data_IF_508044940691
#
_entry.id   IF_508044940691
#
_cell.length_a   1.000
_cell.length_b   1.000
_cell.length_c   1.000
_cell.angle_alpha   90.00
_cell.angle_beta   90.00
_cell.angle_gamma   90.00
#
_symmetry.space_group_name_H-M   'P 1'
#
loop_
_entity.id
_entity.type
_entity.pdbx_description
1 polymer ?
#
# COMPACT_ATOMS: atom_id res chain seq x y z
N UNK A 1 29.33 4.09 -15.06
CA UNK A 1 28.63 4.68 -13.76
C UNK A 1 28.00 3.44 -13.14
N UNK A 2 28.39 3.62 -11.95
CA UNK A 2 27.64 2.61 -11.23
C UNK A 2 26.80 2.93 -10.58
N UNK A 3 25.42 2.76 -10.70
CA UNK A 3 24.28 3.43 -9.47
C UNK A 3 24.93 2.46 -8.56
N UNK A 4 25.05 3.32 -7.23
CA UNK A 4 25.03 3.23 -5.95
C UNK A 4 24.07 2.16 -5.20
N UNK A 5 24.20 1.05 -4.44
CA UNK A 5 23.34 0.67 -3.79
C UNK A 5 22.74 1.70 -2.95
N UNK A 6 23.39 2.62 -2.38
CA UNK A 6 22.87 3.62 -2.14
C UNK A 6 21.63 4.65 -1.96
N UNK A 7 21.62 4.58 -3.71
CA UNK A 7 20.76 5.25 -4.31
C UNK A 7 19.60 4.80 -4.32
N UNK A 8 19.21 3.29 -3.87
CA UNK A 8 17.41 2.66 -3.10
C UNK A 8 17.55 2.70 -1.69
N UNK A 9 17.24 4.19 -1.70
CA UNK A 9 16.39 5.00 -0.58
C UNK A 9 15.09 4.30 -0.77
N UNK A 10 15.13 2.86 -0.65
CA UNK A 10 13.67 2.63 -0.09
C UNK A 10 13.31 3.52 0.70
N UNK A 11 11.57 3.91 0.37
CA UNK A 11 10.82 4.97 1.07
C UNK A 11 10.23 4.13 2.04
N UNK A 12 10.62 5.04 3.46
CA UNK A 12 9.98 4.54 4.81
C UNK A 12 8.61 4.34 4.46
N UNK A 13 7.79 3.01 4.98
CA UNK A 13 6.37 2.85 5.11
C UNK A 13 6.10 3.41 6.00
N UNK A 14 6.68 3.48 7.17
CA UNK A 14 6.30 4.06 7.79
C UNK A 14 5.90 6.00 7.69
N UNK A 15 6.18 6.46 6.73
CA UNK A 15 5.80 7.58 6.33
C UNK A 15 4.42 7.59 5.86
N UNK A 16 3.62 6.52 5.73
CA UNK A 16 2.08 6.41 5.25
C UNK A 16 1.65 5.75 6.40
N UNK A 17 1.61 4.46 7.12
CA UNK A 17 0.49 3.86 8.25
C UNK A 17 1.60 3.06 9.40
N UNK A 18 0.99 3.60 10.21
CA UNK A 18 1.14 3.39 11.54
C UNK A 18 0.39 2.10 12.67
N UNK A 19 1.67 1.44 13.28
CA UNK A 19 0.79 -0.11 14.04
C UNK A 19 0.25 0.76 15.47
N UNK A 20 -0.80 0.08 15.66
CA UNK A 20 -1.32 0.91 17.16
C UNK A 20 -1.87 -0.36 17.91
N UNK A 21 -0.70 -0.75 18.88
CA UNK A 21 -1.12 -1.68 19.37
C UNK A 21 -1.97 -1.67 20.29
N UNK A 22 -2.31 -0.90 20.73
CA UNK A 22 -3.88 -0.92 21.83
C UNK A 22 -4.89 -1.33 21.40
N UNK A 23 -4.99 -1.27 20.00
CA UNK A 23 -6.24 -1.61 19.23
C UNK A 23 -6.16 -2.80 18.07
N UNK A 24 -4.98 -3.33 18.27
CA UNK A 24 -4.57 -4.48 16.94
C UNK A 24 -4.91 -4.18 15.75
N UNK A 25 -4.30 -2.55 14.80
CA UNK A 25 -4.48 -2.33 13.99
C UNK A 25 -3.73 -1.32 13.16
N UNK A 26 -3.69 -1.43 12.08
CA UNK A 26 -2.71 -0.43 11.11
C UNK A 26 -3.63 0.48 10.56
N UNK A 27 -3.36 2.11 11.26
CA UNK A 27 -4.20 3.35 11.13
C UNK A 27 -2.82 3.92 10.20
N UNK A 28 -3.85 5.06 8.73
CA UNK A 28 -3.10 5.77 8.08
C UNK A 28 -2.48 6.91 8.64
N UNK A 29 -1.31 7.36 8.08
CA UNK A 29 -0.41 8.86 9.13
C UNK A 29 -1.73 9.88 8.21
N UNK A 30 -1.47 11.00 8.88
CA UNK A 30 -1.78 12.05 8.06
C UNK A 30 -0.82 12.46 6.76
N UNK A 31 0.38 12.08 6.44
CA UNK A 31 0.87 12.05 5.36
C UNK A 31 0.38 11.73 4.43
N UNK A 32 0.06 10.44 4.66
CA UNK A 32 -1.06 9.58 3.63
C UNK A 32 -2.41 10.26 3.33
N UNK A 33 -3.07 10.50 4.15
CA UNK A 33 -4.12 11.14 4.25
C UNK A 33 -4.03 12.31 3.41
N UNK A 34 -3.07 13.39 3.68
CA UNK A 34 -2.95 14.25 3.11
C UNK A 34 -2.21 14.02 1.24
N UNK A 35 -1.57 13.51 0.94
CA UNK A 35 -1.16 12.71 0.28
C UNK A 35 0.47 13.27 -0.22
N UNK A 36 1.01 13.72 1.21
CA UNK A 36 2.02 14.68 1.40
C UNK A 36 3.59 13.85 1.46
N UNK A 37 3.20 12.26 1.57
CA UNK A 37 4.37 11.31 1.71
C UNK A 37 5.09 11.48 0.27
N UNK A 38 6.67 11.43 1.06
CA UNK A 38 8.02 11.37 -0.66
C UNK A 38 7.59 9.99 -1.49
N UNK A 39 6.87 9.10 -0.64
CA UNK A 39 6.50 8.11 -1.20
C UNK A 39 5.44 7.95 -2.35
N UNK A 40 4.46 8.76 -2.16
CA UNK A 40 3.78 9.32 -2.92
C UNK A 40 3.77 10.08 -4.23
N UNK A 41 3.88 11.29 -3.80
CA UNK A 41 5.33 12.26 -4.88
C UNK A 41 5.89 11.42 -6.06
N UNK A 42 6.97 10.48 -5.55
CA UNK A 42 8.00 9.56 -6.23
C UNK A 42 6.90 8.80 -7.30
N UNK A 43 5.79 7.79 -6.86
CA UNK A 43 4.39 7.30 -7.63
C UNK A 43 3.76 7.78 -8.57
N UNK A 44 3.40 8.96 -7.78
CA UNK A 44 2.83 9.67 -9.05
C UNK A 44 3.55 10.46 -10.18
N UNK A 45 4.90 10.68 -9.80
CA UNK A 45 5.89 11.45 -10.74
C UNK A 45 6.27 10.49 -11.71
N UNK A 46 6.16 8.89 -11.66
CA UNK A 46 6.53 8.09 -11.73
C UNK A 46 5.25 7.41 -13.08
N UNK A 47 4.65 7.69 -12.80
CA UNK A 47 3.41 7.05 -13.23
C UNK A 47 2.39 8.02 -14.12
N UNK A 48 2.91 9.11 -14.25
CA UNK A 48 1.87 10.04 -15.04
C UNK A 48 0.60 10.43 -14.25
N UNK A 49 0.34 10.34 -13.42
CA UNK A 49 -1.58 10.51 -12.77
C UNK A 49 -1.01 11.69 -11.75
N UNK A 50 -2.67 11.82 -11.21
CA UNK A 50 -2.25 12.75 -9.75
C UNK A 50 -2.77 12.52 -8.46
N UNK A 51 -2.05 12.83 -7.68
CA UNK A 51 -1.93 12.44 -6.07
C UNK A 51 -3.91 11.73 -6.13
N UNK A 52 -4.79 12.66 -6.12
CA UNK A 52 -6.05 12.31 -6.33
C UNK A 52 -6.70 10.82 -6.76
N UNK A 53 -5.84 10.81 -8.09
CA UNK A 53 -6.01 9.57 -8.14
C UNK A 53 -5.33 8.44 -7.77
N UNK A 54 -4.14 8.60 -7.52
CA UNK A 54 -3.58 7.35 -6.58
C UNK A 54 -4.03 7.10 -5.43
N UNK A 55 -4.44 7.97 -4.44
CA UNK A 55 -5.24 7.51 -3.27
C UNK A 55 -6.61 7.26 -3.70
N UNK A 56 -7.23 7.51 -4.75
CA UNK A 56 -8.64 6.76 -5.66
C UNK A 56 -8.17 5.17 -5.54
N UNK A 57 -6.90 5.07 -6.18
CA UNK A 57 -7.01 3.89 -6.18
C UNK A 57 -5.99 3.17 -5.44
N UNK A 58 -5.37 3.52 -4.14
CA UNK A 58 -5.09 2.77 -3.21
C UNK A 58 -6.30 2.00 -2.25
N UNK A 59 -7.40 2.85 -1.94
CA UNK A 59 -9.06 3.41 -1.19
C UNK A 59 -9.59 1.74 -2.06
N UNK A 60 -9.52 1.98 -3.73
CA UNK A 60 -10.43 0.94 -4.53
C UNK A 60 -9.87 -0.56 -3.70
N UNK A 61 -8.49 -0.41 -4.20
CA UNK A 61 -7.44 -1.64 -3.70
C UNK A 61 -7.53 -1.75 -2.41
N UNK A 62 -7.24 -1.50 -1.53
CA UNK A 62 -8.15 -2.15 0.17
C UNK A 62 -9.54 -2.12 0.36
N UNK A 63 -10.54 -1.88 -0.70
CA UNK A 63 -11.86 -2.00 -0.41
C UNK A 63 -11.94 -3.48 -1.01
N UNK A 64 -11.30 -3.89 -2.76
CA UNK A 64 -11.53 -4.84 -2.99
C UNK A 64 -10.71 -6.33 -2.15
N UNK A 65 -9.63 -5.65 -1.79
CA UNK A 65 -8.93 -6.87 -0.97
C UNK A 65 -10.21 -7.10 0.27
N UNK A 66 -10.43 -6.00 1.16
CA UNK A 66 -10.93 -6.11 1.90
C UNK A 66 -12.61 -7.28 1.61
N UNK A 67 -13.31 -7.00 0.29
CA UNK A 67 -14.36 -8.05 -0.02
C UNK A 67 -13.71 -9.36 -0.46
N UNK A 68 -12.84 -9.48 -0.53
CA UNK A 68 -11.80 -10.58 -1.15
C UNK A 68 -11.53 -11.65 0.19
N UNK A 69 -11.08 -10.77 1.12
CA UNK A 69 -10.96 -11.44 2.90
C UNK A 69 -12.31 -11.94 3.46
N UNK A 70 -13.28 -11.33 3.40
CA UNK A 70 -14.13 -11.91 3.83
C UNK A 70 -14.87 -12.95 3.00
N UNK A 71 -15.53 -12.89 1.67
CA UNK A 71 -15.41 -13.93 0.94
C UNK A 71 -15.04 -15.13 1.25
N UNK A 72 -13.39 -15.05 1.42
CA UNK A 72 -12.95 -15.92 1.57
C UNK A 72 -12.96 -16.87 3.11
N UNK A 73 -13.58 -16.30 4.17
CA UNK A 73 -14.11 -16.62 5.32
C UNK A 73 -14.72 -17.53 5.12
N UNK A 74 -15.54 -17.71 4.03
CA UNK A 74 -16.98 -18.89 3.87
C UNK A 74 -16.54 -19.68 2.49
N UNK A 75 -15.58 -19.38 1.97
CA UNK A 75 -15.11 -20.14 0.48
C UNK A 75 -13.92 -19.82 0.86
N UNK A 76 -12.64 -20.82 1.50
CA UNK A 76 -11.52 -20.75 1.56
C UNK A 76 -10.70 -20.98 0.41
N UNK A 77 -11.03 -21.39 -0.49
CA UNK A 77 -10.82 -22.27 -2.01
C UNK A 77 -10.34 -21.00 -2.60
N UNK A 78 -10.91 -20.21 -2.90
CA UNK A 78 -10.89 -19.04 -3.57
C UNK A 78 -9.79 -18.31 -3.77
N UNK A 79 -8.76 -18.14 -2.34
CA UNK A 79 -6.98 -17.95 -2.19
C UNK A 79 -6.34 -19.04 -2.26
N UNK A 80 -6.38 -20.37 -2.55
CA UNK A 80 -6.04 -21.08 -2.27
C UNK A 80 -5.23 -21.53 -3.93
N UNK A 81 -3.80 -21.03 -4.05
CA UNK A 81 -3.04 -20.89 -5.40
C UNK A 81 -2.30 -22.33 -5.02
N UNK A 82 -2.13 -22.78 -6.07
CA UNK A 82 -0.94 -23.83 -6.02
C UNK A 82 0.57 -23.37 -5.67
N UNK A 83 1.05 -24.24 -4.49
CA UNK A 83 2.48 -23.42 -4.38
C UNK A 83 3.16 -23.87 -5.79
N UNK A 84 3.25 -22.98 -6.27
CA UNK A 84 4.61 -22.61 -7.10
C UNK A 84 6.30 -23.04 -6.62
N UNK A 85 6.51 -24.22 -6.18
CA UNK A 85 8.15 -24.29 -5.85
C UNK A 85 8.82 -23.91 -6.65
#
# INVERSE_FOLDING_TARGET
>A
MFVNESDLDTPNLNDLMMFDASNDRIEPTDLLDMGQSELIGRIVNRWGVSIDELLLNIKMRAQIKGIIAEAVRTRPELVEGDMVG
#
